data_IF_854754248862
#
_entry.id   IF_854754248862
#
_cell.length_a   1.000
_cell.length_b   1.000
_cell.length_c   1.000
_cell.angle_alpha   90.00
_cell.angle_beta   90.00
_cell.angle_gamma   90.00
#
_symmetry.space_group_name_H-M   'P 1'
#
loop_
_entity.id
_entity.type
_entity.pdbx_description
1 polymer ?
#
# COMPACT_ATOMS: atom_id res chain seq x y z
N UNK A 1 51.13 1.69 -31.07
CA UNK A 1 50.22 1.24 -31.67
C UNK A 1 49.38 0.43 -30.39
N UNK A 2 49.85 -0.81 -31.19
CA UNK A 2 49.86 -2.18 -30.40
C UNK A 2 48.96 -2.01 -29.61
N UNK A 3 49.94 -1.59 -27.98
CA UNK A 3 49.41 -1.75 -26.58
C UNK A 3 48.06 -0.80 -26.75
N UNK A 4 48.07 0.29 -27.18
CA UNK A 4 46.87 1.61 -26.67
C UNK A 4 45.82 1.10 -27.43
N UNK A 5 45.96 0.05 -28.20
CA UNK A 5 44.57 -0.71 -29.27
C UNK A 5 44.06 -1.92 -27.89
N UNK A 6 44.83 -2.32 -27.19
CA UNK A 6 44.87 -3.64 -25.89
C UNK A 6 43.86 -2.70 -24.60
N UNK A 7 44.70 -1.74 -23.98
CA UNK A 7 44.22 -1.06 -23.03
C UNK A 7 42.88 -0.39 -23.34
N UNK A 8 42.48 -0.21 -24.77
CA UNK A 8 41.32 0.43 -24.56
C UNK A 8 40.20 -0.81 -25.07
N UNK A 9 40.59 -1.95 -25.39
CA UNK A 9 39.55 -2.96 -25.40
C UNK A 9 39.39 -3.73 -24.04
N UNK A 10 40.33 -3.41 -22.99
CA UNK A 10 39.94 -3.92 -21.79
C UNK A 10 39.46 -3.26 -20.75
N UNK A 11 39.14 -1.34 -21.36
CA UNK A 11 38.01 -0.29 -20.91
C UNK A 11 36.73 -0.91 -21.63
N UNK A 12 36.84 -1.06 -22.80
CA UNK A 12 35.11 -1.63 -22.87
C UNK A 12 34.54 -2.73 -22.58
N UNK A 13 35.05 -3.67 -21.68
CA UNK A 13 34.57 -4.95 -20.90
C UNK A 13 33.88 -4.48 -19.73
N UNK A 14 33.93 -3.58 -19.44
CA UNK A 14 32.81 -2.61 -18.03
C UNK A 14 31.17 -3.25 -18.64
N UNK A 15 31.06 -4.06 -18.42
CA UNK A 15 29.61 -4.70 -18.07
C UNK A 15 28.93 -4.00 -17.43
N UNK A 16 28.08 -2.91 -17.72
CA UNK A 16 27.35 -1.78 -16.17
C UNK A 16 26.15 -2.58 -16.20
N UNK A 17 26.60 -3.38 -14.51
CA UNK A 17 24.81 -3.93 -14.21
C UNK A 17 24.17 -2.96 -14.26
N UNK A 18 23.26 -2.31 -14.92
CA UNK A 18 21.98 -1.79 -15.32
C UNK A 18 20.74 -2.85 -15.06
N UNK A 19 20.93 -3.27 -13.94
CA UNK A 19 19.02 -4.05 -13.65
C UNK A 19 18.46 -2.42 -13.27
N UNK A 20 17.83 -2.40 -13.68
CA UNK A 20 16.97 -1.91 -13.10
C UNK A 20 15.79 -2.92 -12.24
N UNK A 21 16.00 -2.72 -11.06
CA UNK A 21 15.32 -3.69 -9.88
C UNK A 21 13.62 -2.80 -9.72
N UNK A 22 13.49 -2.37 -10.31
CA UNK A 22 12.22 -1.18 -10.97
C UNK A 22 10.79 -1.99 -11.35
N UNK A 23 10.48 -2.52 -10.77
CA UNK A 23 9.32 -3.57 -11.45
C UNK A 23 8.33 -4.30 -10.40
N UNK A 24 9.21 -5.47 -10.12
CA UNK A 24 8.38 -6.26 -8.89
C UNK A 24 8.25 -5.94 -7.84
N UNK A 25 7.16 -4.85 -7.55
CA UNK A 25 6.63 -4.45 -6.05
C UNK A 25 5.28 -5.90 -5.94
N UNK A 26 5.53 -6.35 -4.88
CA UNK A 26 4.90 -7.52 -4.78
C UNK A 26 3.25 -7.00 -3.75
N UNK A 27 3.28 -6.05 -3.26
CA UNK A 27 2.16 -5.03 -2.43
C UNK A 27 1.62 -4.23 -3.07
N UNK A 28 1.47 -4.14 -4.35
CA UNK A 28 1.31 -2.45 -4.96
C UNK A 28 -0.21 -2.31 -4.27
N UNK A 29 -0.59 -3.31 -4.06
CA UNK A 29 -2.07 -2.25 -3.28
C UNK A 29 -2.11 -1.42 -2.06
N UNK A 30 -0.91 -1.11 -1.55
CA UNK A 30 -0.23 -0.08 -0.57
C UNK A 30 -0.47 1.08 -1.21
N UNK A 31 0.10 1.35 -2.52
CA UNK A 31 0.08 2.61 -3.31
C UNK A 31 -1.52 3.03 -3.21
N UNK A 32 -2.59 2.01 -3.15
CA UNK A 32 -3.75 2.53 -3.40
C UNK A 32 -4.33 3.82 -2.53
N UNK A 33 -4.93 5.17 -2.57
CA UNK A 33 -5.06 5.53 -1.79
C UNK A 33 -6.40 4.76 -0.47
N UNK A 34 -6.75 4.40 0.49
CA UNK A 34 -6.97 4.01 1.29
C UNK A 34 -8.90 4.30 1.71
N UNK A 35 -8.54 6.16 1.36
CA UNK A 35 -10.04 6.97 1.90
C UNK A 35 -10.61 7.77 1.39
N UNK A 36 -11.66 8.17 0.92
CA UNK A 36 -12.63 9.28 -0.25
C UNK A 36 -11.30 10.45 -0.45
N UNK A 37 -11.44 11.19 0.95
CA UNK A 37 -10.57 11.95 1.12
C UNK A 37 -9.02 12.11 0.79
N UNK A 38 -8.24 10.97 0.99
CA UNK A 38 -7.29 11.04 0.49
C UNK A 38 -6.86 10.91 -1.28
N UNK A 39 -8.26 9.79 -1.87
CA UNK A 39 -8.24 9.50 -3.03
C UNK A 39 -8.47 11.01 -3.95
N UNK A 40 -9.53 12.01 -3.20
CA UNK A 40 -9.89 12.94 -4.07
C UNK A 40 -8.85 14.14 -4.08
N UNK A 41 -7.48 14.34 -3.18
CA UNK A 41 -6.54 14.84 -3.08
C UNK A 41 -4.94 14.69 -4.00
N UNK A 42 -5.74 13.41 -4.74
CA UNK A 42 -4.82 12.99 -5.89
C UNK A 42 -3.85 11.66 -5.38
N UNK A 43 -4.25 10.68 -4.21
CA UNK A 43 -3.85 9.74 -3.53
C UNK A 43 -2.79 10.00 -2.64
N UNK A 44 -1.86 10.58 -2.63
CA UNK A 44 -0.83 10.88 -1.65
C UNK A 44 -1.40 12.38 -1.01
N UNK A 45 -1.00 12.66 0.29
CA UNK A 45 -1.04 13.48 0.79
C UNK A 45 -0.83 13.99 2.05
N UNK A 46 0.31 14.89 2.15
CA UNK A 46 1.63 15.72 3.18
C UNK A 46 0.75 16.69 3.96
N UNK A 47 0.25 17.48 2.82
CA UNK A 47 0.06 18.84 3.50
C UNK A 47 -1.18 19.33 3.92
N UNK A 48 -2.20 18.40 3.74
CA UNK A 48 -3.65 18.80 3.97
C UNK A 48 -4.30 18.15 5.87
N UNK A 49 -4.19 19.15 6.68
CA UNK A 49 -4.45 19.02 7.76
C UNK A 49 -5.92 18.61 7.76
N UNK A 50 -6.50 17.65 8.34
CA UNK A 50 -7.68 17.48 8.42
C UNK A 50 -8.38 16.63 9.70
N UNK A 51 -9.03 16.74 10.06
CA UNK A 51 -9.93 15.83 11.15
C UNK A 51 -10.34 14.53 10.94
N UNK A 52 -9.73 13.81 10.28
CA UNK A 52 -10.21 12.66 9.92
C UNK A 52 -8.69 11.87 10.15
N UNK A 53 -9.23 10.71 11.00
CA UNK A 53 -8.43 10.06 11.56
C UNK A 53 -7.97 8.49 10.06
N UNK A 54 -9.28 8.87 8.85
CA UNK A 54 -8.43 7.21 7.97
C UNK A 54 -7.27 8.43 7.51
N UNK A 55 -6.96 9.76 7.37
CA UNK A 55 -5.52 9.94 6.72
C UNK A 55 -4.40 9.21 7.45
N UNK A 56 -4.59 9.27 8.66
CA UNK A 56 -3.53 8.48 9.80
C UNK A 56 -2.78 7.75 9.31
N UNK A 57 -3.20 6.34 8.51
CA UNK A 57 -3.42 5.72 8.04
C UNK A 57 -1.96 5.62 6.95
N UNK A 58 -2.18 6.99 5.90
CA UNK A 58 -1.28 7.22 5.02
C UNK A 58 -0.05 8.13 5.24
N UNK A 59 -0.43 9.25 6.82
CA UNK A 59 1.01 9.80 7.26
C UNK A 59 0.58 9.83 8.90
N UNK A 60 1.10 8.87 9.67
CA UNK A 60 0.97 8.56 11.22
C UNK A 60 0.88 9.94 11.41
N UNK A 61 2.22 10.82 11.25
CA UNK A 61 2.10 12.26 11.75
C UNK A 61 1.15 13.09 12.11
N UNK A 62 -0.19 12.62 11.12
CA UNK A 62 -1.54 13.32 11.06
C UNK A 62 -2.34 13.42 12.40
N UNK A 63 -2.01 12.42 13.34
CA UNK A 63 -2.90 11.97 14.11
C UNK A 63 -2.91 13.06 15.31
N UNK A 64 -4.01 13.37 16.27
CA UNK A 64 -4.19 14.51 17.04
C UNK A 64 -5.17 14.02 18.35
N UNK A 65 -4.96 13.99 19.14
CA UNK A 65 -5.39 14.04 20.31
C UNK A 65 -7.06 14.18 19.74
N UNK A 66 -8.14 15.06 19.42
CA UNK A 66 -8.84 15.58 18.94
C UNK A 66 -9.35 14.46 18.06
N UNK A 67 -8.88 13.20 17.27
CA UNK A 67 -9.52 12.11 16.61
C UNK A 67 -9.73 11.05 17.87
N UNK A 68 -9.80 11.67 19.49
CA UNK A 68 -9.75 10.60 20.46
C UNK A 68 -11.43 9.62 19.92
N UNK A 69 -11.52 8.64 19.77
CA UNK A 69 -12.85 7.87 19.48
C UNK A 69 -13.45 8.19 18.02
N UNK A 70 -12.23 8.74 17.39
CA UNK A 70 -13.17 8.62 15.91
C UNK A 70 -13.40 7.32 14.86
N UNK A 71 -13.33 6.65 14.37
CA UNK A 71 -13.75 5.56 13.69
C UNK A 71 -14.31 6.33 12.04
N UNK A 72 -13.55 5.55 10.93
CA UNK A 72 -13.91 5.94 9.93
C UNK A 72 -14.22 4.28 8.99
N UNK A 73 -14.83 4.38 8.13
CA UNK A 73 -14.77 3.19 7.22
C UNK A 73 -15.43 3.39 5.86
N UNK A 74 -15.08 3.11 5.11
CA UNK A 74 -14.65 2.86 3.96
C UNK A 74 -15.04 1.83 3.17
N UNK A 75 -15.75 1.89 2.15
CA UNK A 75 -16.22 1.14 1.07
C UNK A 75 -15.23 1.54 -0.51
N UNK A 76 -15.20 0.69 -1.18
CA UNK A 76 -15.05 1.17 -2.44
C UNK A 76 -14.96 -0.39 -3.35
N UNK A 77 -15.58 0.08 -4.65
CA UNK A 77 -15.98 -1.55 -5.82
C UNK A 77 -15.35 -0.92 -6.97
N UNK A 78 -14.38 -1.23 -7.21
CA UNK A 78 -13.26 -1.14 -8.33
C UNK A 78 -14.05 -2.19 -9.44
N UNK A 79 -13.70 -1.81 -10.83
CA UNK A 79 -14.01 -2.58 -11.93
C UNK A 79 -13.28 -4.41 -11.99
N UNK A 80 -14.10 -4.85 -12.26
CA UNK A 80 -14.03 -6.82 -12.22
C UNK A 80 -14.34 -7.13 -11.14
N UNK A 81 -15.10 -6.25 -10.37
CA UNK A 81 -15.94 -7.03 -9.40
C UNK A 81 -14.89 -7.14 -7.65
N UNK A 82 -13.56 -6.33 -8.01
CA UNK A 82 -12.72 -5.82 -7.11
C UNK A 82 -13.11 -5.58 -5.55
N UNK A 83 -13.33 -5.71 -4.33
CA UNK A 83 -14.00 -5.11 -3.22
C UNK A 83 -13.05 -4.52 -2.04
N UNK A 84 -12.88 -3.33 -1.83
CA UNK A 84 -12.09 -3.02 -0.40
C UNK A 84 -12.70 -2.40 0.22
N UNK A 85 -12.36 -2.72 1.42
CA UNK A 85 -12.81 -2.01 2.61
C UNK A 85 -11.81 -1.31 3.27
N UNK A 86 -11.43 -0.24 3.76
CA UNK A 86 -11.01 0.33 4.56
C UNK A 86 -11.72 0.70 5.70
N UNK A 87 -10.66 0.34 7.55
CA UNK A 87 -11.51 0.91 8.57
C UNK A 87 -10.08 1.25 9.44
N UNK A 88 -10.44 2.52 10.02
CA UNK A 88 -9.68 2.93 10.72
C UNK A 88 -10.10 3.24 12.16
N UNK A 89 -9.14 3.22 13.55
CA UNK A 89 -10.04 4.19 14.54
C UNK A 89 -8.83 4.78 15.46
N UNK A 90 -8.84 5.92 15.73
CA UNK A 90 -8.06 6.85 16.85
C UNK A 90 -8.57 7.01 18.60
N UNK A 91 -7.43 6.87 19.21
CA UNK A 91 -7.79 6.66 20.40
C UNK A 91 -6.39 7.63 21.18
N UNK A 92 -6.74 9.03 22.25
CA UNK A 92 -6.42 9.13 22.56
C UNK A 92 -6.08 8.60 24.01
N UNK A 93 -4.39 8.63 24.74
CA UNK A 93 -4.82 8.08 26.05
C UNK A 93 -4.11 9.29 26.89
N UNK A 94 -5.25 9.77 27.63
CA UNK A 94 -4.69 11.33 28.57
C UNK A 94 -3.69 11.16 29.50
N UNK A 95 -3.78 10.17 30.09
CA UNK A 95 -2.61 9.70 31.24
C UNK A 95 -1.06 9.57 30.56
N UNK A 96 -1.31 8.75 29.54
CA UNK A 96 0.31 8.59 28.64
C UNK A 96 0.41 9.76 27.69
N UNK A 97 -0.35 10.78 27.86
CA UNK A 97 -0.43 11.95 26.82
C UNK A 97 0.12 11.47 25.21
N UNK A 98 -0.65 10.37 24.86
CA UNK A 98 -0.59 9.45 23.78
C UNK A 98 -1.39 9.55 23.12
N UNK A 99 -1.26 9.60 21.54
CA UNK A 99 -2.84 9.18 20.99
C UNK A 99 -2.39 7.92 19.74
N UNK A 100 -3.31 6.81 20.27
CA UNK A 100 -3.01 5.68 19.50
C UNK A 100 -4.16 5.47 18.50
N UNK A 101 -3.61 5.12 16.97
CA UNK A 101 -4.53 4.61 15.93
C UNK A 101 -4.53 3.42 15.36
N UNK A 102 -5.54 2.58 14.94
CA UNK A 102 -5.25 1.07 14.44
C UNK A 102 -5.98 1.84 12.71
N UNK A 103 -5.76 0.58 12.26
CA UNK A 103 -6.13 0.66 10.80
C UNK A 103 -6.30 -0.88 9.84
N UNK A 104 -7.20 -0.87 9.14
CA UNK A 104 -6.82 -2.16 8.36
C UNK A 104 -7.54 -2.04 6.80
N UNK A 105 -6.61 -2.36 5.77
CA UNK A 105 -7.28 -2.11 4.77
C UNK A 105 -7.26 -3.39 3.93
N UNK A 106 -8.40 -4.12 3.53
CA UNK A 106 -8.93 -5.39 3.32
C UNK A 106 -8.98 -5.17 1.51
N UNK A 107 -8.68 -6.28 0.56
CA UNK A 107 -8.62 -6.40 -0.72
C UNK A 107 -9.32 -7.49 -0.99
N UNK A 108 -10.59 -7.76 -1.79
CA UNK A 108 -11.41 -8.70 -2.11
C UNK A 108 -11.09 -9.23 -3.50
N UNK A 109 -10.46 -9.91 -4.04
CA UNK A 109 -10.44 -9.73 -5.72
C UNK A 109 -11.59 -10.60 -6.30
N UNK A 110 -12.30 -10.73 -5.60
CA UNK A 110 -13.54 -11.94 -6.25
C UNK A 110 -13.05 -13.40 -6.12
N UNK A 111 -14.19 -13.90 -7.50
CA UNK A 111 -13.94 -15.57 -7.37
C UNK A 111 -13.61 -15.68 -8.64
N UNK A 112 -12.21 -16.64 -8.13
CA UNK A 112 -11.81 -17.52 -9.86
C UNK A 112 -12.03 -18.88 -9.54
N UNK A 113 -11.81 -19.23 -10.75
CA UNK A 113 -11.88 -20.69 -10.76
C UNK A 113 -11.07 -21.34 -10.63
N UNK A 114 -10.38 -22.72 -9.90
CA UNK A 114 -9.43 -23.05 -9.63
C UNK A 114 -9.59 -24.76 -10.34
N UNK A 115 -8.64 -24.97 -11.38
CA UNK A 115 -8.27 -25.92 -12.42
C UNK A 115 -7.11 -25.90 -12.07
N UNK A 116 -7.12 -27.64 -12.61
CA UNK A 116 -5.95 -28.44 -12.11
C UNK A 116 -5.16 -28.38 -13.78
N UNK A 117 -3.39 -28.42 -14.01
CA UNK A 117 -3.26 -28.56 -15.36
C UNK A 117 -3.73 -29.45 -16.37
N UNK A 118 -4.76 -30.02 -16.29
CA UNK A 118 -5.63 -30.87 -17.29
C UNK A 118 -6.70 -29.64 -17.59
N UNK A 119 -7.23 -28.94 -16.70
CA UNK A 119 -7.94 -28.08 -17.25
C UNK A 119 -9.53 -28.61 -16.38
N UNK A 120 -9.57 -29.24 -15.42
CA UNK A 120 -10.82 -29.68 -15.03
C UNK A 120 -10.56 -28.80 -14.09
N UNK A 121 -11.79 -28.54 -13.45
CA UNK A 121 -12.45 -27.60 -12.17
C UNK A 121 -12.43 -28.27 -11.38
N UNK A 122 -11.42 -27.54 -10.00
CA UNK A 122 -11.14 -28.23 -8.54
C UNK A 122 -12.33 -27.68 -8.03
N UNK A 123 -12.87 -26.50 -8.15
CA UNK A 123 -13.53 -25.51 -7.44
C UNK A 123 -13.56 -23.85 -7.60
N UNK A 124 -13.07 -23.23 -6.56
CA UNK A 124 -13.60 -21.81 -6.26
C UNK A 124 -12.38 -21.31 -5.47
N UNK A 125 -11.29 -20.13 -5.95
CA UNK A 125 -10.35 -19.82 -5.30
C UNK A 125 -10.97 -18.18 -4.83
N UNK A 126 -10.80 -17.46 -3.61
CA UNK A 126 -10.86 -16.35 -3.91
C UNK A 126 -9.88 -15.44 -3.01
N UNK A 127 -8.87 -14.90 -3.70
CA UNK A 127 -7.84 -14.37 -3.82
C UNK A 127 -8.16 -12.54 -2.70
N UNK A 128 -7.37 -12.50 -1.65
CA UNK A 128 -7.58 -11.84 -0.85
C UNK A 128 -6.22 -11.07 -0.56
N UNK A 129 -5.86 -9.63 -0.27
CA UNK A 129 -4.68 -9.10 0.07
C UNK A 129 -5.43 -7.44 1.44
N UNK A 130 -4.62 -7.62 2.24
CA UNK A 130 -5.00 -7.29 3.52
C UNK A 130 -3.65 -6.44 4.45
N UNK A 131 -3.45 -5.32 5.00
CA UNK A 131 -2.98 -4.67 5.75
C UNK A 131 -3.76 -4.49 7.22
N UNK A 132 -2.69 -4.66 8.49
CA UNK A 132 -3.03 -3.73 9.37
C UNK A 132 -2.40 -2.87 10.24
N UNK A 133 -2.45 -1.84 10.46
CA UNK A 133 -1.09 -0.79 10.60
C UNK A 133 -1.38 -0.57 12.82
N UNK A 134 -0.69 -0.31 13.31
CA UNK A 134 -0.88 0.92 14.23
C UNK A 134 0.15 2.03 14.22
N UNK A 135 -0.09 3.32 14.43
CA UNK A 135 0.96 3.75 15.07
C UNK A 135 0.27 5.26 16.56
N UNK A 136 1.32 5.34 16.75
CA UNK A 136 1.21 6.67 18.27
C UNK A 136 2.13 7.84 17.79
N UNK A 137 1.55 8.72 18.30
CA UNK A 137 1.76 10.70 18.61
C UNK A 137 1.37 10.73 19.87
#
# INVERSE_FOLDING_TARGET
MKVSVVILAAFLNISGFAQTLGGNSVFNFLKLSNTPQLSSLGGVNISTISDDVGLVFNNPALLKPSMHTQMNAVFNNFYGGIKIYHLSFGYHHQQLNTSFSWGLNYFNYGNTTQTDPSGNEMGTFRPVDWVMQVSAS
#
